data_IF_955409432471
#
_entry.id   IF_955409432471
#
_cell.length_a   1.000
_cell.length_b   1.000
_cell.length_c   1.000
_cell.angle_alpha   90.00
_cell.angle_beta   90.00
_cell.angle_gamma   90.00
#
_symmetry.space_group_name_H-M   'P 1'
#
loop_
_entity.id
_entity.type
_entity.pdbx_description
1 polymer ?
#
# COMPACT_ATOMS: atom_id res chain seq x y z
N UNK A 1 -23.70 -43.37 26.72
CA UNK A 1 -23.43 -42.19 26.17
C UNK A 1 -22.29 -41.06 25.96
N UNK A 2 -21.53 -40.92 26.75
CA UNK A 2 -20.32 -40.07 26.35
C UNK A 2 -19.70 -40.38 25.07
N UNK A 3 -19.03 -41.73 24.33
CA UNK A 3 -18.44 -41.57 23.32
C UNK A 3 -19.58 -41.20 22.18
N UNK A 4 -20.81 -41.20 22.11
CA UNK A 4 -21.67 -40.72 20.76
C UNK A 4 -22.00 -39.31 20.92
N UNK A 5 -21.80 -38.64 22.11
CA UNK A 5 -21.71 -36.97 21.72
C UNK A 5 -20.18 -36.31 21.56
N UNK A 6 -19.23 -36.85 21.32
CA UNK A 6 -18.24 -36.82 20.89
C UNK A 6 -17.91 -36.70 19.52
N UNK A 7 -18.41 -37.86 18.89
CA UNK A 7 -18.53 -38.08 17.71
C UNK A 7 -19.68 -37.10 17.07
N UNK A 8 -20.50 -36.76 17.42
CA UNK A 8 -21.27 -35.78 17.11
C UNK A 8 -20.48 -34.06 16.78
N UNK A 9 -20.01 -34.60 17.71
CA UNK A 9 -19.69 -32.60 17.87
C UNK A 9 -18.38 -32.90 16.87
N UNK A 10 -17.76 -33.84 16.86
CA UNK A 10 -16.32 -33.54 15.42
C UNK A 10 -17.13 -33.24 14.05
N UNK A 11 -17.96 -33.74 14.16
CA UNK A 11 -18.69 -33.94 12.65
C UNK A 11 -19.38 -32.72 12.39
N UNK A 12 -20.15 -31.64 13.53
CA UNK A 12 -20.14 -30.30 13.19
C UNK A 12 -18.68 -29.49 12.95
N UNK A 13 -17.83 -29.82 13.91
CA UNK A 13 -16.74 -28.80 13.98
C UNK A 13 -16.09 -29.06 12.35
N UNK A 14 -16.10 -30.66 11.72
CA UNK A 14 -15.74 -30.44 10.64
C UNK A 14 -16.46 -30.19 9.25
N UNK A 15 -17.88 -30.09 9.05
CA UNK A 15 -18.81 -29.62 8.64
C UNK A 15 -18.47 -27.56 8.13
N UNK A 16 -18.21 -27.17 9.58
CA UNK A 16 -18.40 -25.65 9.49
C UNK A 16 -16.76 -25.31 9.11
N UNK A 17 -15.96 -25.89 9.82
CA UNK A 17 -14.46 -25.96 8.49
C UNK A 17 -14.73 -25.76 6.97
N UNK A 18 -14.90 -26.84 6.74
CA UNK A 18 -15.50 -27.21 4.87
C UNK A 18 -16.23 -25.78 4.52
N UNK A 19 -17.14 -25.41 5.27
CA UNK A 19 -17.90 -24.52 4.90
C UNK A 19 -17.18 -22.89 4.82
N UNK A 20 -16.29 -22.79 5.64
CA UNK A 20 -14.94 -21.40 5.87
C UNK A 20 -14.13 -21.85 4.72
N UNK A 21 -13.65 -22.75 3.92
CA UNK A 21 -13.05 -23.43 3.17
C UNK A 21 -13.43 -22.99 1.68
N UNK A 22 -14.85 -22.97 1.82
CA UNK A 22 -15.54 -22.72 0.66
C UNK A 22 -16.00 -21.42 0.25
N UNK A 23 -15.52 -20.50 0.99
CA UNK A 23 -14.98 -19.10 1.54
C UNK A 23 -14.70 -18.80 -0.36
N UNK A 24 -15.45 -18.05 -1.45
CA UNK A 24 -14.73 -17.79 -2.49
C UNK A 24 -13.78 -17.31 -2.84
N UNK A 25 -12.22 -18.23 -2.67
CA UNK A 25 -11.05 -17.29 -3.06
C UNK A 25 -11.06 -15.83 -3.49
N UNK A 26 -10.87 -14.85 -2.78
CA UNK A 26 -11.03 -13.78 -3.76
C UNK A 26 -10.13 -13.75 -4.59
N UNK A 27 -10.70 -13.04 -5.89
CA UNK A 27 -10.36 -12.98 -7.44
C UNK A 27 -8.85 -12.72 -7.02
N UNK A 28 -8.03 -13.37 -7.65
CA UNK A 28 -6.55 -12.39 -8.06
C UNK A 28 -6.63 -11.22 -8.39
N UNK A 29 -5.29 -10.35 -7.55
CA UNK A 29 -5.41 -8.87 -7.66
C UNK A 29 -4.92 -8.90 -9.21
N UNK A 30 -5.38 -7.89 -9.44
CA UNK A 30 -4.73 -7.16 -11.15
C UNK A 30 -3.35 -6.53 -10.38
N UNK A 31 -2.28 -6.75 -11.87
CA UNK A 31 -1.47 -6.27 -10.81
C UNK A 31 -0.92 -4.70 -10.56
N UNK A 32 -2.11 -4.01 -11.36
CA UNK A 32 -2.12 -2.53 -10.80
C UNK A 32 -2.79 -2.15 -9.65
N UNK A 33 -3.59 -3.47 -9.15
CA UNK A 33 -4.13 -3.18 -8.01
C UNK A 33 -2.63 -3.32 -6.93
N UNK A 34 -2.31 -4.76 -7.07
CA UNK A 34 -1.11 -4.94 -6.23
C UNK A 34 -0.07 -3.71 -6.11
N UNK A 35 -0.18 -3.65 -7.35
CA UNK A 35 0.89 -1.84 -7.55
C UNK A 35 0.24 -0.70 -6.08
N UNK A 36 -1.01 -0.52 -6.30
CA UNK A 36 -1.70 0.48 -5.68
C UNK A 36 -1.43 0.26 -4.33
N UNK A 37 -1.70 -1.14 -3.92
CA UNK A 37 -2.09 -2.02 -2.49
C UNK A 37 -0.55 -1.36 -1.51
N UNK A 38 0.99 -1.98 -2.84
CA UNK A 38 2.04 -1.81 -2.15
C UNK A 38 1.91 0.19 -1.91
N UNK A 39 1.98 0.95 -3.36
CA UNK A 39 2.13 2.18 -2.66
C UNK A 39 1.29 2.32 -1.48
N UNK A 40 -0.05 1.81 -1.22
CA UNK A 40 -0.76 2.22 0.14
C UNK A 40 0.26 1.83 1.38
N UNK A 41 0.38 1.16 1.58
CA UNK A 41 1.39 0.44 2.45
C UNK A 41 2.37 0.93 2.90
N UNK A 42 3.15 1.37 1.73
CA UNK A 42 4.59 2.94 2.26
C UNK A 42 4.23 3.77 2.51
N UNK A 43 3.03 4.23 2.37
CA UNK A 43 2.49 5.58 2.66
C UNK A 43 2.31 5.58 4.17
N UNK A 44 1.39 4.35 4.41
CA UNK A 44 0.49 4.12 5.60
C UNK A 44 2.12 3.27 6.70
N UNK A 45 3.12 2.73 6.13
CA UNK A 45 4.61 2.64 7.29
C UNK A 45 5.14 3.65 7.41
N UNK A 46 5.44 5.00 6.28
CA UNK A 46 5.94 5.85 6.73
C UNK A 46 5.27 6.97 7.37
N UNK A 47 4.21 6.69 7.47
CA UNK A 47 3.10 7.76 8.63
C UNK A 47 3.50 6.96 10.10
N UNK A 48 3.29 5.86 9.85
CA UNK A 48 3.80 5.08 11.45
C UNK A 48 5.15 5.33 11.63
N UNK A 49 6.02 5.19 10.97
CA UNK A 49 7.23 4.78 11.74
C UNK A 49 7.76 6.85 11.52
N UNK A 50 7.27 7.80 11.03
CA UNK A 50 7.07 9.38 11.86
C UNK A 50 6.52 9.23 13.03
N UNK A 51 5.15 8.77 13.39
CA UNK A 51 5.10 8.56 14.45
C UNK A 51 5.62 8.40 16.02
N UNK A 52 6.50 7.25 15.15
CA UNK A 52 7.93 6.54 15.87
C UNK A 52 9.01 7.32 16.51
N UNK A 53 9.52 7.98 15.21
CA UNK A 53 10.62 8.86 14.99
C UNK A 53 11.47 7.64 14.27
N UNK A 54 11.26 6.99 13.91
CA UNK A 54 12.44 5.76 13.05
C UNK A 54 12.48 6.41 11.64
N UNK A 55 13.12 7.70 11.86
CA UNK A 55 13.57 7.86 10.26
C UNK A 55 14.27 6.94 9.28
N UNK A 56 15.11 6.39 9.74
CA UNK A 56 15.96 4.88 9.13
C UNK A 56 14.78 4.28 8.39
N UNK A 57 14.23 3.75 8.28
CA UNK A 57 12.50 3.02 8.11
C UNK A 57 12.50 3.87 7.21
N UNK A 58 11.71 5.31 7.60
CA UNK A 58 10.88 5.98 6.44
C UNK A 58 12.28 6.14 5.14
N UNK A 59 13.03 6.41 5.52
CA UNK A 59 14.62 6.45 4.29
C UNK A 59 14.59 5.73 3.53
N UNK A 60 14.31 4.37 4.15
CA UNK A 60 14.19 3.44 3.14
C UNK A 60 13.10 3.28 2.64
N UNK A 61 11.56 3.24 3.08
CA UNK A 61 10.58 3.04 2.63
C UNK A 61 10.75 3.80 1.13
N UNK A 62 10.53 5.52 1.44
CA UNK A 62 10.49 6.05 0.60
C UNK A 62 11.57 6.25 -0.38
N UNK A 63 12.66 5.68 -0.11
CA UNK A 63 13.91 5.04 -1.54
C UNK A 63 12.89 4.12 -2.36
N UNK A 64 12.87 3.27 -1.76
CA UNK A 64 12.10 2.11 -2.65
C UNK A 64 10.45 2.92 -3.08
N UNK A 65 9.87 3.48 -2.50
CA UNK A 65 8.98 4.28 -3.22
C UNK A 65 8.80 5.59 -4.94
N UNK A 66 10.19 5.93 -4.49
CA UNK A 66 10.89 6.75 -5.01
C UNK A 66 11.14 5.59 -6.22
N UNK A 67 11.90 5.04 -6.17
CA UNK A 67 12.35 3.67 -7.57
C UNK A 67 11.08 2.89 -8.32
N UNK A 68 10.11 2.77 -7.15
CA UNK A 68 8.72 2.30 -7.87
C UNK A 68 8.57 2.93 -8.84
N UNK A 69 7.74 4.16 -8.61
CA UNK A 69 6.99 4.78 -9.04
C UNK A 69 8.09 5.88 -10.03
N UNK A 70 9.44 5.84 -10.26
CA UNK A 70 10.03 6.00 -11.47
C UNK A 70 9.81 4.92 -12.49
N UNK A 71 10.21 3.96 -12.30
CA UNK A 71 9.83 2.70 -13.06
C UNK A 71 8.50 2.16 -13.64
N UNK A 72 7.37 3.00 -12.44
CA UNK A 72 6.44 2.80 -13.73
C UNK A 72 5.31 3.91 -13.69
N UNK A 73 5.74 5.12 -13.92
CA UNK A 73 6.00 6.33 -14.53
C UNK A 73 6.78 6.77 -15.66
N UNK A 74 7.25 5.83 -15.92
CA UNK A 74 8.14 6.15 -17.41
C UNK A 74 7.30 5.07 -17.90
N UNK A 75 6.80 4.13 -17.64
CA UNK A 75 5.98 3.50 -18.74
C UNK A 75 4.24 3.37 -18.84
N UNK A 76 3.79 4.67 -18.03
CA UNK A 76 2.28 4.85 -18.27
C UNK A 76 1.89 5.15 -18.61
N UNK A 77 1.18 4.62 -19.44
CA UNK A 77 0.06 5.23 -20.62
C UNK A 77 -0.55 6.11 -20.66
N UNK A 78 -1.09 6.60 -19.52
CA UNK A 78 -1.73 8.40 -19.96
C UNK A 78 -0.85 9.08 -19.39
N UNK A 79 -0.34 10.16 -19.97
CA UNK A 79 0.12 11.41 -19.93
C UNK A 79 0.10 11.93 -18.32
N UNK A 80 -0.56 12.42 -18.37
CA UNK A 80 -0.57 12.74 -17.06
C UNK A 80 -0.74 11.76 -15.72
N UNK A 81 -1.00 10.42 -15.91
CA UNK A 81 -0.80 9.42 -15.36
C UNK A 81 0.82 9.41 -14.77
N UNK A 82 1.65 9.60 -16.10
CA UNK A 82 2.97 9.46 -16.03
C UNK A 82 3.47 10.87 -15.14
N UNK A 83 3.37 12.01 -15.24
CA UNK A 83 3.52 13.33 -14.90
C UNK A 83 3.52 12.98 -13.34
N UNK A 84 1.57 12.45 -12.70
CA UNK A 84 1.60 12.17 -11.54
C UNK A 84 2.35 11.18 -10.58
N UNK A 85 3.08 10.20 -11.30
CA UNK A 85 3.48 8.91 -11.07
C UNK A 85 5.09 9.51 -11.24
N UNK A 86 5.66 10.12 -12.13
CA UNK A 86 7.15 10.68 -12.00
C UNK A 86 7.15 11.99 -10.63
N UNK A 87 6.24 12.49 -10.30
CA UNK A 87 6.48 13.48 -9.40
C UNK A 87 6.29 12.82 -8.23
N UNK A 88 5.64 11.42 -7.69
CA UNK A 88 5.80 10.97 -6.57
C UNK A 88 6.99 10.23 -6.29
N UNK A 89 7.64 10.05 -7.60
CA UNK A 89 8.84 9.91 -7.54
C UNK A 89 9.69 10.95 -6.84
N UNK A 90 9.56 12.05 -7.29
CA UNK A 90 10.62 12.97 -7.20
C UNK A 90 10.53 13.22 -5.35
N UNK A 91 9.15 13.19 -5.28
CA UNK A 91 8.64 13.54 -3.53
C UNK A 91 9.32 12.75 -2.86
N UNK A 92 9.17 11.38 -2.93
CA UNK A 92 9.74 10.25 -2.32
C UNK A 92 11.10 10.42 -2.33
N UNK A 93 12.18 10.47 -3.34
CA UNK A 93 13.25 11.08 -2.94
C UNK A 93 13.44 11.97 -2.36
N UNK A 94 12.97 13.07 -2.32
CA UNK A 94 13.10 14.13 -0.78
C UNK A 94 12.96 13.93 0.45
N UNK A 95 11.57 13.13 0.71
CA UNK A 95 11.52 12.38 1.97
C UNK A 95 12.48 11.21 2.05
N UNK A 96 12.99 10.66 1.38
CA UNK A 96 14.08 9.77 1.80
C UNK A 96 15.36 10.52 2.44
N UNK A 97 15.66 11.83 1.50
CA UNK A 97 16.96 13.45 2.07
C UNK A 97 16.73 13.93 3.65
N UNK A 98 15.04 13.59 3.62
CA UNK A 98 14.34 14.62 4.90
C UNK A 98 14.81 13.63 5.71
N UNK A 99 14.59 12.52 5.81
CA UNK A 99 14.52 11.28 7.07
C UNK A 99 16.03 11.25 7.13
N UNK A 100 16.82 11.24 6.72
CA UNK A 100 18.21 10.87 6.82
C UNK A 100 18.85 12.47 7.56
N UNK A 101 18.46 13.30 7.17
CA UNK A 101 18.95 14.48 8.01
C UNK A 101 17.39 14.42 9.55
N UNK A 102 16.77 13.84 9.15
CA UNK A 102 16.16 13.70 10.59
C UNK A 102 14.80 14.81 11.11
N UNK A 103 14.81 15.48 9.54
CA UNK A 103 13.72 16.60 9.06
C UNK A 103 11.99 16.06 9.03
N UNK A 104 11.38 16.05 10.16
CA UNK A 104 10.42 15.82 10.62
C UNK A 104 9.37 16.48 10.01
N UNK A 105 9.55 17.54 9.59
CA UNK A 105 8.39 18.87 9.07
C UNK A 105 8.59 18.66 7.22
N UNK A 106 9.83 18.44 7.04
CA UNK A 106 9.98 18.01 5.77
C UNK A 106 9.33 16.97 5.70
N UNK A 107 9.27 15.72 6.12
CA UNK A 107 8.69 14.30 5.76
C UNK A 107 7.18 14.63 5.65
N UNK A 108 6.84 15.15 6.42
CA UNK A 108 5.55 15.47 7.20
C UNK A 108 4.86 16.14 5.60
N UNK A 109 5.47 17.18 5.20
CA UNK A 109 5.07 18.30 4.31
C UNK A 109 4.60 17.73 2.77
N UNK A 110 5.67 16.61 2.52
CA UNK A 110 5.87 15.81 1.57
C UNK A 110 4.86 14.41 1.44
N UNK A 111 5.15 14.20 2.90
CA UNK A 111 3.82 12.99 2.66
C UNK A 111 2.35 13.59 2.41
N UNK A 112 1.82 14.66 2.57
CA UNK A 112 1.18 15.32 2.55
C UNK A 112 1.49 15.87 0.78
N UNK A 113 1.76 16.21 -0.30
CA UNK A 113 2.08 16.27 -1.35
C UNK A 113 1.75 14.99 -2.37
N UNK A 114 2.46 14.39 -1.70
CA UNK A 114 2.63 12.57 -2.74
C UNK A 114 0.78 11.90 -2.02
N UNK A 115 -0.06 12.06 -1.16
CA UNK A 115 -1.35 12.03 -0.74
C UNK A 115 -1.95 12.84 -1.64
N UNK A 116 -1.61 14.48 -2.14
CA UNK A 116 -2.29 14.94 -2.79
C UNK A 116 -2.39 14.46 -4.33
N UNK A 117 -1.34 14.25 -4.95
CA UNK A 117 -0.93 13.46 -6.12
C UNK A 117 -1.63 12.46 -6.39
N UNK A 118 -1.78 11.04 -5.65
CA UNK A 118 -2.70 10.20 -5.66
C UNK A 118 -4.09 10.67 -5.42
N UNK A 119 -4.84 11.71 -4.92
CA UNK A 119 -5.84 11.99 -5.08
C UNK A 119 -6.31 12.19 -6.63
N UNK A 120 -5.48 13.20 -6.94
CA UNK A 120 -5.33 13.45 -8.47
C UNK A 120 -5.22 12.85 -9.23
N UNK A 121 -4.73 11.67 -9.17
CA UNK A 121 -4.55 10.14 -9.64
C UNK A 121 -5.94 10.19 -9.88
N UNK A 122 -6.59 9.47 -9.02
CA UNK A 122 -7.56 9.08 -8.57
C UNK A 122 -8.83 10.27 -9.00
N UNK A 123 -9.11 10.90 -8.89
CA UNK A 123 -10.10 11.71 -9.64
C UNK A 123 -10.02 12.11 -10.85
N UNK A 124 -8.72 11.95 -11.82
CA UNK A 124 -8.70 12.65 -12.47
C UNK A 124 -8.78 11.45 -14.16
N UNK A 125 -8.20 10.41 -13.58
CA UNK A 125 -7.71 9.28 -14.29
C UNK A 125 -8.64 7.67 -13.74
N UNK A 126 -8.53 7.58 -12.48
CA UNK A 126 -9.30 5.85 -11.96
C UNK A 126 -10.92 5.97 -12.27
N UNK A 127 -11.15 7.39 -11.34
CA UNK A 127 -12.52 7.20 -10.79
C UNK A 127 -13.15 8.55 -11.69
N UNK A 128 -12.52 8.35 -13.05
CA UNK A 128 -13.40 9.27 -13.76
C UNK A 128 -14.88 8.89 -14.27
N UNK A 129 -15.95 9.12 -13.69
CA UNK A 129 -16.92 8.92 -14.97
C UNK A 129 -17.03 9.85 -16.19
#
# INVERSE_FOLDING_TARGET
MKKFIALMSVLIVATAVFAYAAGDAKPELRPSQKLMQARAAAMTEMNNNLGSGNFEAIANTAKELSAETNKSGGNHPNPLGKELTLAISSLAAEISSAAAKKDAGTVTTKLGEIKGKCGECHAKIRDKK
#
